data_IF_313694625096
#
_entry.id   IF_313694625096
#
_cell.length_a   1.000
_cell.length_b   1.000
_cell.length_c   1.000
_cell.angle_alpha   90.00
_cell.angle_beta   90.00
_cell.angle_gamma   90.00
#
_symmetry.space_group_name_H-M   'P 1'
#
loop_
_entity.id
_entity.type
_entity.pdbx_description
1 polymer ?
#
# COMPACT_ATOMS: atom_id res chain seq x y z
N UNK A 1 -4.03 4.26 -3.81
CA UNK A 1 -5.70 3.42 -3.46
C UNK A 1 -5.27 3.85 -1.26
N UNK A 2 -4.67 2.80 -1.09
CA UNK A 2 -4.91 3.65 0.62
C UNK A 2 -4.99 4.76 1.06
N UNK A 3 -4.47 5.66 0.64
CA UNK A 3 -3.99 7.19 1.31
C UNK A 3 -5.15 7.72 0.72
N UNK A 4 -6.12 7.77 0.03
CA UNK A 4 -7.39 8.64 -0.36
C UNK A 4 -8.49 8.14 0.68
N UNK A 5 -8.19 7.13 1.86
CA UNK A 5 -9.33 6.88 2.70
C UNK A 5 -8.78 5.72 3.97
N UNK A 6 -7.34 6.41 4.12
CA UNK A 6 -6.51 5.98 5.02
C UNK A 6 -7.25 5.90 6.83
N UNK A 7 -7.79 6.83 6.89
CA UNK A 7 -8.70 7.41 8.62
C UNK A 7 -9.95 6.22 8.55
N UNK A 8 -10.28 5.52 7.70
CA UNK A 8 -10.83 3.84 7.83
C UNK A 8 -10.49 2.96 8.90
N UNK A 9 -8.86 3.34 8.92
CA UNK A 9 -8.34 2.11 9.96
C UNK A 9 -8.90 3.17 11.01
N UNK A 10 -8.69 4.16 11.89
CA UNK A 10 -9.58 4.83 12.63
C UNK A 10 -10.82 4.13 12.93
N UNK A 11 -11.69 4.54 12.09
CA UNK A 11 -13.15 3.99 12.15
C UNK A 11 -13.02 2.33 12.26
N UNK A 12 -11.97 1.57 11.92
CA UNK A 12 -12.02 0.30 12.18
C UNK A 12 -12.00 -0.35 14.22
N UNK A 13 -11.00 0.63 14.09
CA UNK A 13 -10.70 0.50 15.89
C UNK A 13 -11.90 1.42 16.32
N UNK A 14 -12.20 1.73 16.38
CA UNK A 14 -13.12 2.94 17.21
C UNK A 14 -14.26 1.74 17.40
N UNK A 15 -15.10 1.18 16.28
CA UNK A 15 -16.33 1.01 16.44
C UNK A 15 -15.62 -0.94 16.78
N UNK A 16 -14.23 -1.25 17.02
CA UNK A 16 -14.43 -2.04 17.24
C UNK A 16 -14.46 -3.56 15.94
N UNK A 17 -14.03 -3.16 14.97
CA UNK A 17 -14.42 -4.05 13.83
C UNK A 17 -13.01 -4.20 13.07
N UNK A 18 -13.23 -6.24 12.91
CA UNK A 18 -12.43 -6.61 13.28
C UNK A 18 -11.88 -7.04 11.55
N UNK A 19 -11.09 -5.54 10.77
CA UNK A 19 -10.81 -5.74 9.45
C UNK A 19 -9.49 -5.43 8.93
N UNK A 20 -9.28 -6.71 8.58
CA UNK A 20 -7.76 -7.14 8.17
C UNK A 20 -7.64 -6.13 6.93
N UNK A 21 -7.01 -5.63 6.98
CA UNK A 21 -6.05 -4.32 5.80
C UNK A 21 -4.69 -4.87 5.00
N UNK A 22 -4.94 -5.17 4.26
CA UNK A 22 -3.87 -5.60 3.05
C UNK A 22 -3.47 -4.20 2.05
N UNK A 23 -2.09 -3.88 2.62
CA UNK A 23 -1.63 -3.02 1.72
C UNK A 23 -0.40 -3.13 0.85
N UNK A 24 -0.41 -3.37 -0.66
CA UNK A 24 0.80 -3.78 -1.51
C UNK A 24 1.15 -2.58 -1.93
N UNK A 25 2.92 -2.84 -0.97
CA UNK A 25 3.44 -1.37 -0.86
C UNK A 25 4.50 -1.48 -2.20
N UNK A 26 4.17 -0.99 -3.36
CA UNK A 26 5.21 -0.78 -4.59
C UNK A 26 5.93 0.73 -4.39
N UNK A 27 5.30 2.01 -3.22
CA UNK A 27 6.08 3.18 -3.37
C UNK A 27 5.61 3.84 -4.47
N UNK A 28 4.37 3.39 -5.32
CA UNK A 28 4.57 4.12 -6.93
C UNK A 28 2.42 4.15 -6.96
N UNK A 29 2.36 4.99 -8.25
CA UNK A 29 1.09 4.95 -8.59
C UNK A 29 1.37 3.90 -9.98
N UNK A 30 1.78 2.63 -10.05
CA UNK A 30 2.01 1.80 -11.11
C UNK A 30 0.96 1.91 -12.06
N UNK A 31 -0.90 2.28 -12.20
CA UNK A 31 -1.34 1.99 -13.22
C UNK A 31 -1.34 3.43 -14.04
N UNK A 32 -1.43 4.10 -13.39
CA UNK A 32 -0.65 5.37 -13.62
C UNK A 32 0.44 6.04 -15.15
N UNK A 33 1.69 4.68 -14.28
CA UNK A 33 2.58 4.86 -15.29
C UNK A 33 2.47 3.90 -16.24
N UNK A 34 1.76 2.79 -16.85
CA UNK A 34 1.62 2.00 -17.00
C UNK A 34 0.63 2.65 -18.27
N UNK A 35 -0.24 3.19 -17.55
CA UNK A 35 -1.06 4.10 -18.62
C UNK A 35 -0.42 4.90 -19.40
N UNK A 36 0.36 5.85 -19.16
CA UNK A 36 1.02 6.32 -19.81
C UNK A 36 2.21 6.04 -20.95
N UNK A 37 2.86 4.99 -20.65
CA UNK A 37 3.66 4.31 -21.32
C UNK A 37 2.44 3.91 -22.46
N UNK A 38 1.62 3.40 -22.31
CA UNK A 38 0.18 3.09 -23.23
C UNK A 38 -0.12 4.12 -24.45
N UNK A 39 -0.51 5.76 -23.79
CA UNK A 39 -0.63 6.66 -24.25
C UNK A 39 0.68 7.26 -25.28
N UNK A 40 1.57 7.28 -24.82
CA UNK A 40 3.01 7.27 -25.21
C UNK A 40 3.39 7.04 -26.43
N UNK A 41 3.20 5.56 -26.41
CA UNK A 41 2.98 4.48 -27.53
C UNK A 41 1.67 5.23 -28.64
N UNK A 42 0.32 4.95 -28.32
CA UNK A 42 -0.46 5.23 -28.92
C UNK A 42 -0.22 6.82 -29.90
N UNK A 43 0.20 7.28 -29.50
CA UNK A 43 0.39 8.88 -29.73
C UNK A 43 1.91 9.19 -30.18
N UNK A 44 2.39 8.25 -30.24
CA UNK A 44 4.15 8.67 -30.78
C UNK A 44 4.29 10.22 -30.02
N UNK A 45 4.18 9.87 -28.72
CA UNK A 45 5.05 11.13 -28.17
C UNK A 45 6.10 10.83 -27.33
N UNK A 46 7.42 11.52 -28.04
CA UNK A 46 8.70 11.69 -27.44
C UNK A 46 8.69 12.63 -25.99
N UNK A 47 8.62 12.00 -24.84
CA UNK A 47 9.30 12.97 -23.61
C UNK A 47 10.48 12.19 -23.35
N UNK A 48 11.12 13.07 -22.34
CA UNK A 48 12.15 12.64 -21.39
C UNK A 48 12.13 12.61 -19.88
N UNK A 49 10.89 12.86 -19.76
CA UNK A 49 10.40 12.56 -18.14
C UNK A 49 9.97 11.29 -17.76
N UNK A 50 10.29 10.77 -16.90
CA UNK A 50 10.10 9.25 -17.14
C UNK A 50 8.80 9.07 -16.44
N UNK A 51 8.07 9.63 -15.07
CA UNK A 51 7.29 9.24 -14.74
C UNK A 51 6.62 10.61 -13.56
N UNK A 52 6.13 12.01 -13.73
CA UNK A 52 5.77 13.01 -12.89
C UNK A 52 4.81 12.71 -11.82
N UNK A 53 5.60 12.88 -10.67
CA UNK A 53 4.22 12.99 -9.81
C UNK A 53 3.90 11.62 -9.41
N UNK A 54 4.55 10.61 -9.82
CA UNK A 54 3.85 9.28 -9.25
C UNK A 54 4.53 8.15 -8.68
N UNK A 55 5.54 8.44 -8.38
CA UNK A 55 6.45 8.05 -6.75
C UNK A 55 5.92 8.57 -5.51
N UNK A 56 6.11 7.36 -5.03
CA UNK A 56 5.78 7.26 -3.34
C UNK A 56 6.99 7.32 -2.98
N UNK A 57 8.18 7.07 -3.01
CA UNK A 57 9.41 6.59 -2.15
C UNK A 57 10.59 8.17 -1.32
N UNK A 58 10.13 9.12 -1.92
CA UNK A 58 11.16 10.16 -0.86
C UNK A 58 9.98 11.12 -0.98
N UNK A 59 9.62 10.88 0.50
CA UNK A 59 9.87 10.14 1.51
C UNK A 59 8.84 8.88 1.49
N UNK A 60 9.25 7.65 1.87
CA UNK A 60 8.71 6.28 1.45
C UNK A 60 7.26 6.72 2.91
N UNK A 61 5.94 6.07 2.62
CA UNK A 61 4.98 5.86 3.48
C UNK A 61 5.07 4.35 4.09
N UNK A 62 5.18 5.16 5.64
CA UNK A 62 5.15 4.13 6.91
C UNK A 62 3.69 3.94 7.34
N UNK A 63 3.13 2.36 6.35
CA UNK A 63 1.74 2.47 6.91
C UNK A 63 1.44 2.09 8.38
N UNK A 64 2.30 1.02 8.73
CA UNK A 64 2.24 0.54 9.64
C UNK A 64 1.92 1.83 10.85
N UNK A 65 2.95 2.46 10.78
CA UNK A 65 3.50 3.68 11.41
C UNK A 65 1.81 4.80 11.68
N UNK A 66 1.08 4.73 10.72
CA UNK A 66 -0.20 5.25 10.59
C UNK A 66 -0.91 4.63 11.37
N UNK A 67 -1.16 3.18 11.29
CA UNK A 67 -1.75 2.31 11.42
C UNK A 67 -1.88 2.47 13.28
N UNK A 68 -0.60 2.42 13.57
CA UNK A 68 -0.35 2.54 15.17
C UNK A 68 -0.92 3.68 15.19
N UNK A 69 -0.48 4.79 15.01
CA UNK A 69 -1.22 6.16 15.10
C UNK A 69 -2.70 5.90 14.98
N UNK A 70 -3.48 5.57 14.66
CA UNK A 70 -4.64 5.31 14.75
C UNK A 70 -5.52 3.65 15.58
N UNK A 71 -4.20 3.37 16.55
CA UNK A 71 -5.33 2.37 17.34
C UNK A 71 -5.40 0.90 16.68
N UNK A 72 -4.84 0.43 15.35
CA UNK A 72 -4.73 -0.58 15.03
C UNK A 72 -2.83 -0.60 14.52
N UNK A 73 -2.94 -2.33 15.08
CA UNK A 73 -1.68 -2.97 14.95
C UNK A 73 -1.44 -3.75 13.34
N UNK A 74 0.01 -3.55 13.50
CA UNK A 74 -0.01 -3.76 12.04
C UNK A 74 1.69 -4.19 11.85
N UNK A 75 2.17 -5.17 11.01
CA UNK A 75 3.10 -5.50 10.87
C UNK A 75 3.70 -5.51 9.20
N UNK A 76 4.98 -5.33 8.52
CA UNK A 76 5.50 -4.83 7.24
C UNK A 76 5.92 -6.44 6.80
N UNK A 77 5.50 -7.06 6.13
CA UNK A 77 5.96 -8.41 5.45
C UNK A 77 7.02 -8.27 4.18
N UNK A 78 8.25 -8.55 4.02
CA UNK A 78 8.99 -8.12 3.34
C UNK A 78 9.52 -9.43 1.67
N UNK A 79 9.21 -10.78 2.93
CA UNK A 79 9.35 -12.08 2.05
C UNK A 79 7.84 -12.40 1.71
N UNK A 80 7.89 -12.99 0.59
CA UNK A 80 6.54 -13.65 -0.52
C UNK A 80 6.31 -14.95 1.16
N UNK A 81 7.43 -15.47 1.75
CA UNK A 81 7.08 -17.10 2.21
C UNK A 81 6.43 -16.65 3.59
N UNK A 82 6.80 -15.39 4.17
CA UNK A 82 5.82 -14.95 4.96
C UNK A 82 4.53 -14.22 5.11
N UNK A 83 4.03 -14.12 3.68
CA UNK A 83 2.64 -13.42 3.99
C UNK A 83 1.38 -14.27 4.57
N UNK A 84 1.73 -16.04 4.77
CA UNK A 84 0.46 -16.59 5.16
C UNK A 84 0.79 -16.39 6.25
N UNK A 85 1.82 -16.57 7.00
CA UNK A 85 1.98 -16.17 8.46
C UNK A 85 1.37 -14.95 9.19
N UNK A 86 1.72 -13.84 8.15
CA UNK A 86 1.33 -12.53 8.94
C UNK A 86 -0.22 -12.44 9.03
N UNK A 87 -0.34 -12.92 7.83
CA UNK A 87 -2.34 -13.27 7.52
C UNK A 87 -2.74 -13.80 8.77
N UNK A 88 -2.42 -15.46 8.72
CA UNK A 88 -2.93 -15.98 10.53
C UNK A 88 -2.90 -15.19 11.60
N UNK A 89 -1.78 -14.41 11.46
CA UNK A 89 -1.68 -13.46 12.98
C UNK A 89 -2.97 -12.47 12.85
N UNK A 90 -3.16 -11.95 11.96
CA UNK A 90 -3.74 -11.07 11.40
C UNK A 90 -5.43 -10.93 11.91
N UNK A 91 -5.68 -12.38 11.35
CA UNK A 91 -6.83 -12.78 11.57
C UNK A 91 -7.06 -13.68 13.18
N UNK A 92 -6.08 -14.43 13.77
CA UNK A 92 -6.02 -14.72 15.21
C UNK A 92 -6.23 -13.64 16.08
N UNK A 93 -6.23 -12.14 15.26
CA UNK A 93 -6.22 -11.03 16.50
C UNK A 93 -7.72 -10.83 16.96
N UNK A 94 -8.55 -11.43 16.30
CA UNK A 94 -10.07 -10.70 16.51
C UNK A 94 -9.86 -9.00 16.49
N UNK A 95 -9.27 -8.08 16.00
CA UNK A 95 -9.01 -7.15 16.19
C UNK A 95 -8.83 -6.84 14.65
N UNK A 96 -9.08 -5.01 14.38
CA UNK A 96 -8.47 -4.39 13.21
C UNK A 96 -6.64 -4.76 12.86
N UNK A 97 -6.64 -4.82 11.76
CA UNK A 97 -4.94 -5.35 12.01
C UNK A 97 -4.58 -4.71 10.44
N UNK A 98 -3.52 -4.44 10.43
CA UNK A 98 -2.87 -3.84 9.08
C UNK A 98 -1.60 -4.27 8.47
N UNK A 99 -1.77 -5.06 7.56
CA UNK A 99 0.04 -6.03 6.58
C UNK A 99 0.12 -5.16 5.62
N UNK A 100 0.93 -4.95 5.98
CA UNK A 100 1.83 -4.16 4.57
C UNK A 100 2.67 -5.14 4.03
N UNK A 101 2.65 -5.39 2.75
CA UNK A 101 3.54 -5.82 2.00
C UNK A 101 4.10 -5.31 1.04
N UNK A 102 5.66 -5.79 1.23
CA UNK A 102 6.70 -5.12 0.13
C UNK A 102 6.26 -5.67 -1.48
N UNK A 103 6.05 -5.00 -2.49
CA UNK A 103 6.35 -5.64 -3.55
C UNK A 103 7.09 -4.87 -4.42
N UNK A 104 7.52 -5.51 -5.54
CA UNK A 104 8.34 -4.84 -6.81
C UNK A 104 7.72 -3.65 -7.45
N UNK A 105 8.73 -2.74 -7.21
CA UNK A 105 8.45 -1.44 -8.27
C UNK A 105 8.19 -1.66 -9.93
N UNK A 106 7.87 -1.19 -11.05
CA UNK A 106 7.61 -1.18 -12.01
C UNK A 106 8.90 -0.71 -12.42
N UNK A 107 9.59 -2.10 -13.28
CA UNK A 107 11.27 -1.90 -13.99
C UNK A 107 11.04 -0.83 -15.24
#
# INVERSE_FOLDING_TARGET
SAMYSIQALWTSAHAGLPVVFVILANGEYRVLKHNLDIYRDRFAVRSNATYPHMDLAAPALGFVDMARGMGVAGERVEDGDDIAAALARAFASGAPYLVEIAVERKR
#
